data_IF_450695825998
#
_entry.id   IF_450695825998
#
_cell.length_a   1.000
_cell.length_b   1.000
_cell.length_c   1.000
_cell.angle_alpha   90.00
_cell.angle_beta   90.00
_cell.angle_gamma   90.00
#
_symmetry.space_group_name_H-M   'P 1'
#
loop_
_entity.id
_entity.type
_entity.pdbx_description
1 polymer ?
#
# COMPACT_ATOMS: atom_id res chain seq x y z
N UNK A 1 15.95 -50.68 -10.34
CA UNK A 1 15.48 -49.81 -11.72
C UNK A 1 13.41 -49.86 -11.61
N UNK A 2 13.31 -49.21 -10.74
CA UNK A 2 11.55 -49.78 -10.60
C UNK A 2 11.15 -48.44 -9.67
N UNK A 3 12.19 -47.62 -9.20
CA UNK A 3 11.56 -46.04 -8.70
C UNK A 3 11.22 -45.00 -9.58
N UNK A 4 11.70 -45.38 -10.66
CA UNK A 4 11.14 -43.93 -11.64
C UNK A 4 10.25 -44.40 -12.31
N UNK A 5 8.94 -45.18 -12.24
CA UNK A 5 7.96 -45.36 -13.01
C UNK A 5 6.89 -44.16 -12.39
N UNK A 6 7.08 -44.04 -10.75
CA UNK A 6 6.10 -43.85 -9.65
C UNK A 6 6.36 -41.74 -10.04
N UNK A 7 7.45 -41.41 -10.70
CA UNK A 7 7.57 -40.25 -10.33
C UNK A 7 6.68 -39.13 -11.25
N UNK A 8 6.55 -39.95 -12.78
CA UNK A 8 5.96 -39.48 -13.93
C UNK A 8 4.41 -39.55 -13.81
N UNK A 9 3.70 -40.28 -13.27
CA UNK A 9 2.01 -39.96 -11.85
C UNK A 9 2.13 -39.10 -11.61
N UNK A 10 2.82 -38.51 -11.03
CA UNK A 10 2.80 -37.68 -9.82
C UNK A 10 3.36 -36.06 -10.64
N UNK A 11 3.26 -36.14 -11.61
CA UNK A 11 4.29 -34.58 -12.18
C UNK A 11 3.03 -33.90 -12.76
N UNK A 12 1.58 -34.90 -12.88
CA UNK A 12 0.79 -33.89 -12.84
C UNK A 12 0.15 -32.94 -12.22
N UNK A 13 0.19 -32.90 -11.21
CA UNK A 13 0.44 -32.67 -9.70
C UNK A 13 0.98 -31.49 -9.58
N UNK A 14 1.95 -31.50 -9.81
CA UNK A 14 3.04 -30.39 -9.96
C UNK A 14 2.72 -29.36 -11.02
N UNK A 15 1.92 -29.59 -12.33
CA UNK A 15 0.99 -29.26 -13.30
C UNK A 15 0.47 -27.49 -12.53
N UNK A 16 -0.74 -28.75 -11.65
CA UNK A 16 -1.78 -28.34 -10.80
C UNK A 16 -1.93 -27.30 -9.96
N UNK A 17 -0.63 -27.54 -9.26
CA UNK A 17 -0.41 -26.76 -8.43
C UNK A 17 0.09 -25.51 -8.81
N UNK A 18 1.19 -25.46 -9.88
CA UNK A 18 2.00 -24.44 -10.51
C UNK A 18 0.64 -23.48 -10.91
N UNK A 19 -0.29 -24.38 -11.58
CA UNK A 19 -1.55 -23.61 -12.34
C UNK A 19 -2.58 -22.78 -10.97
N UNK A 20 -2.60 -23.25 -10.45
CA UNK A 20 -3.39 -22.82 -9.01
C UNK A 20 -2.03 -21.77 -8.39
N UNK A 21 -1.07 -21.72 -8.32
CA UNK A 21 -0.12 -20.57 -7.55
C UNK A 21 0.19 -19.88 -8.77
N UNK A 22 -0.30 -20.02 -9.91
CA UNK A 22 0.05 -18.73 -10.93
C UNK A 22 -0.90 -17.71 -10.80
N UNK A 23 -2.54 -18.95 -10.90
CA UNK A 23 -4.29 -18.11 -11.06
C UNK A 23 -4.20 -17.34 -9.32
N UNK A 24 -3.72 -17.84 -8.44
CA UNK A 24 -3.58 -17.08 -6.97
C UNK A 24 -2.99 -15.84 -7.29
N UNK A 25 -2.02 -15.65 -7.81
CA UNK A 25 -1.01 -14.31 -7.76
C UNK A 25 -1.68 -13.71 -8.69
N UNK A 26 -2.11 -13.85 -9.98
CA UNK A 26 -3.54 -13.15 -11.42
C UNK A 26 -4.31 -12.64 -10.19
N UNK A 27 -5.09 -13.52 -9.63
CA UNK A 27 -6.17 -12.94 -8.68
C UNK A 27 -5.98 -11.58 -7.76
N UNK A 28 -4.39 -11.72 -7.25
CA UNK A 28 -3.85 -11.02 -6.07
C UNK A 28 -3.27 -9.70 -6.79
N UNK A 29 -2.57 -10.00 -7.86
CA UNK A 29 -1.65 -8.98 -8.74
C UNK A 29 -3.19 -8.16 -9.33
N UNK A 30 -4.19 -8.77 -9.89
CA UNK A 30 -5.49 -8.08 -10.34
C UNK A 30 -6.76 -7.44 -9.24
N UNK A 31 -6.20 -7.41 -8.38
CA UNK A 31 -7.08 -6.94 -6.72
C UNK A 31 -6.16 -5.46 -6.34
N UNK A 32 -4.60 -6.10 -5.92
CA UNK A 32 -3.66 -5.26 -5.99
C UNK A 32 -3.72 -3.91 -6.91
N UNK A 33 -3.88 -4.61 -8.48
CA UNK A 33 -3.82 -3.20 -9.20
C UNK A 33 -4.95 -2.20 -9.26
N UNK A 34 -6.04 -2.99 -8.93
CA UNK A 34 -7.53 -2.20 -8.61
C UNK A 34 -7.33 -1.38 -7.83
N UNK A 35 -6.41 -1.75 -6.82
CA UNK A 35 -6.35 -1.01 -5.12
C UNK A 35 -5.70 0.71 -5.87
N UNK A 36 -4.50 0.25 -6.56
CA UNK A 36 -4.03 1.29 -6.95
C UNK A 36 -4.49 2.05 -7.73
N UNK A 37 -5.46 1.65 -8.99
CA UNK A 37 -6.10 2.40 -9.60
C UNK A 37 -7.04 3.34 -9.18
N UNK A 38 -7.94 2.57 -7.80
CA UNK A 38 -8.56 3.47 -6.72
C UNK A 38 -8.16 4.69 -5.76
N UNK A 39 -6.50 4.36 -5.76
CA UNK A 39 -5.81 5.28 -4.91
C UNK A 39 -5.24 6.64 -5.66
N UNK A 40 -5.38 6.76 -7.34
CA UNK A 40 -4.24 7.42 -7.99
C UNK A 40 -5.45 7.91 -8.95
N UNK A 41 -6.78 7.34 -8.62
CA UNK A 41 -7.90 8.16 -8.44
C UNK A 41 -8.53 8.98 -7.77
N UNK A 42 -8.31 8.48 -6.51
CA UNK A 42 -8.67 9.53 -5.50
C UNK A 42 -7.53 10.35 -5.46
N UNK A 43 -6.08 10.57 -5.76
CA UNK A 43 -4.86 11.47 -5.92
C UNK A 43 -5.03 12.38 -7.04
N UNK A 44 -5.70 11.78 -8.29
CA UNK A 44 -5.79 12.69 -9.17
C UNK A 44 -6.96 13.73 -9.05
N UNK A 45 -7.55 13.54 -7.80
CA UNK A 45 -7.95 14.81 -7.45
C UNK A 45 -7.58 15.45 -6.33
N UNK A 46 -6.31 15.25 -6.52
CA UNK A 46 -5.27 15.91 -5.44
C UNK A 46 -4.28 17.01 -6.23
N UNK A 47 -4.73 18.14 -7.22
CA UNK A 47 -4.32 18.91 -7.68
C UNK A 47 -3.50 19.53 -6.60
N UNK A 48 -2.88 19.75 -5.41
CA UNK A 48 -2.26 20.65 -4.72
C UNK A 48 -0.65 19.05 -4.30
N UNK A 49 0.21 18.34 -5.30
CA UNK A 49 0.90 17.63 -3.87
C UNK A 49 1.89 18.90 -3.81
N UNK A 50 1.90 18.99 -2.24
CA UNK A 50 2.95 20.25 -1.76
C UNK A 50 4.25 19.22 -2.03
N UNK A 51 5.22 19.27 -2.94
CA UNK A 51 6.54 18.94 -2.98
C UNK A 51 7.43 18.90 -1.60
N UNK A 52 7.69 17.92 -0.96
CA UNK A 52 8.66 18.12 0.32
C UNK A 52 10.10 17.88 -0.41
N UNK A 53 10.47 19.60 -0.08
CA UNK A 53 12.27 19.27 -1.18
C UNK A 53 12.76 19.40 0.52
N UNK A 54 14.14 18.44 0.60
CA UNK A 54 14.95 18.57 1.70
C UNK A 54 14.11 18.64 3.13
N UNK A 55 12.77 17.71 3.06
CA UNK A 55 12.52 17.58 4.62
C UNK A 55 11.93 18.93 4.91
N UNK A 56 11.19 19.75 4.11
CA UNK A 56 10.43 20.80 4.47
C UNK A 56 8.63 20.95 3.76
N UNK A 57 8.36 21.15 4.24
CA UNK A 57 6.82 21.56 3.68
C UNK A 57 6.09 22.93 4.30
N UNK A 58 6.26 24.10 3.11
CA UNK A 58 5.37 24.74 2.82
C UNK A 58 3.86 24.89 3.76
N UNK A 59 3.13 25.14 4.83
CA UNK A 59 1.67 25.38 5.36
C UNK A 59 1.28 26.31 3.89
N UNK A 60 0.09 25.29 3.23
CA UNK A 60 -0.77 25.58 2.59
C UNK A 60 -2.32 27.03 3.23
N UNK A 61 -2.50 27.35 4.41
CA UNK A 61 -2.70 28.28 4.64
C UNK A 61 -2.27 29.72 5.25
N UNK A 62 -0.95 29.34 5.85
CA UNK A 62 -0.06 30.54 6.32
C UNK A 62 1.16 30.57 6.28
N UNK A 63 1.69 29.50 4.39
CA UNK A 63 3.02 29.70 4.05
C UNK A 63 4.46 29.59 5.29
N UNK A 64 3.91 28.81 6.12
CA UNK A 64 5.27 28.94 7.13
C UNK A 64 5.89 27.35 6.45
N UNK A 65 6.95 27.53 6.48
CA UNK A 65 7.80 26.20 6.43
C UNK A 65 8.03 25.21 8.02
N UNK A 66 7.92 24.15 7.71
CA UNK A 66 7.54 23.23 8.43
C UNK A 66 8.34 22.18 8.39
N UNK A 67 8.80 21.56 9.43
CA UNK A 67 9.55 19.83 8.85
C UNK A 67 8.49 19.24 8.75
N UNK A 68 8.89 18.26 7.88
CA UNK A 68 8.13 17.28 7.23
C UNK A 68 7.38 16.19 8.36
N UNK A 69 8.46 15.89 9.10
CA UNK A 69 7.99 15.33 10.68
C UNK A 69 7.24 15.72 11.31
N UNK A 70 6.58 17.44 10.97
CA UNK A 70 5.68 17.59 12.34
C UNK A 70 4.07 17.43 11.40
N UNK A 71 3.04 17.12 12.39
CA UNK A 71 2.02 16.50 12.19
C UNK A 71 1.20 17.88 11.96
N UNK A 72 1.69 19.57 12.75
CA UNK A 72 0.83 20.41 12.80
C UNK A 72 1.62 21.41 12.69
N UNK A 73 1.28 22.69 11.57
CA UNK A 73 1.94 23.62 11.30
C UNK A 73 2.54 24.74 12.56
N UNK A 74 3.76 24.97 13.00
CA UNK A 74 4.22 25.74 14.18
C UNK A 74 3.89 27.25 13.91
N UNK A 75 3.31 27.92 12.44
CA UNK A 75 2.85 29.10 12.37
C UNK A 75 1.16 29.36 12.82
N UNK A 76 0.67 28.37 12.18
CA UNK A 76 -1.08 28.34 12.29
C UNK A 76 -1.57 27.48 13.08
N UNK A 77 -1.17 26.56 13.53
CA UNK A 77 -1.57 25.01 14.44
C UNK A 77 -2.54 24.44 13.28
N UNK A 78 -2.65 24.65 11.59
CA UNK A 78 -3.57 23.94 10.95
C UNK A 78 -2.81 22.47 11.02
N UNK A 79 -3.13 21.78 10.23
CA UNK A 79 -2.85 20.10 10.34
C UNK A 79 -2.17 20.51 8.57
N UNK A 80 -0.90 19.46 8.52
CA UNK A 80 -0.11 19.66 7.45
C UNK A 80 -0.49 18.13 6.37
N UNK A 81 -0.91 18.69 5.44
CA UNK A 81 -1.09 17.31 4.20
C UNK A 81 0.05 16.34 4.24
N UNK A 82 1.41 16.51 4.48
CA UNK A 82 2.08 15.58 4.95
C UNK A 82 2.77 14.92 6.53
N UNK A 83 1.68 14.42 7.02
CA UNK A 83 1.87 14.00 8.35
C UNK A 83 1.86 12.40 7.02
N UNK A 84 3.25 11.84 7.25
CA UNK A 84 2.96 10.82 7.20
C UNK A 84 2.25 9.65 7.46
N UNK A 85 1.72 8.53 6.68
CA UNK A 85 0.43 7.92 6.86
C UNK A 85 0.92 7.10 8.03
N UNK A 86 0.55 7.59 9.60
CA UNK A 86 0.14 7.12 10.79
C UNK A 86 -1.28 7.16 11.27
N UNK A 87 -2.10 7.17 10.20
CA UNK A 87 -3.60 6.84 10.33
C UNK A 87 -4.12 6.12 9.49
N UNK A 88 -3.25 5.05 8.67
CA UNK A 88 -4.16 3.79 7.80
C UNK A 88 -3.26 2.71 7.99
N UNK A 89 -2.74 2.59 9.15
CA UNK A 89 -2.28 1.29 10.08
C UNK A 89 -3.00 0.72 11.23
N UNK A 90 -3.29 2.08 12.06
CA UNK A 90 -4.04 1.34 13.06
C UNK A 90 -5.31 1.12 13.62
N UNK A 91 -6.41 1.34 12.52
CA UNK A 91 -7.03 0.66 12.36
C UNK A 91 -7.87 -0.49 11.90
N UNK A 92 -7.02 -1.08 11.63
CA UNK A 92 -6.94 -2.88 10.67
C UNK A 92 -6.61 -3.58 11.94
N UNK A 93 -5.71 -3.55 13.21
CA UNK A 93 -5.54 -4.06 13.98
C UNK A 93 -6.36 -4.58 15.52
N UNK A 94 -6.89 -3.41 15.72
CA UNK A 94 -7.95 -3.41 16.74
C UNK A 94 -9.73 -3.89 16.43
N UNK A 95 -9.44 -4.55 15.60
CA UNK A 95 -10.44 -6.00 14.78
C UNK A 95 -10.56 -7.31 15.32
N UNK A 96 -9.23 -7.21 16.13
CA UNK A 96 -9.09 -8.55 16.20
C UNK A 96 -8.99 -9.75 18.17
N UNK A 97 -9.23 -8.11 19.02
CA UNK A 97 -9.14 -8.55 20.39
C UNK A 97 -10.40 -8.40 21.29
N UNK A 98 -11.50 -8.63 20.74
CA UNK A 98 -12.70 -9.35 21.35
C UNK A 98 -13.48 -10.92 20.54
N UNK A 99 -12.94 -11.93 20.97
CA UNK A 99 -13.43 -13.04 20.63
C UNK A 99 -14.30 -13.59 21.76
#
# INVERSE_FOLDING_TARGET
MLMEATMLDSQWYVGVLLAGTVLHLVVLYGVYRRQQTADNAAAADTTTSVSVENGVVECPDCGTANDADYRYCGGCATHLPRAGALTQQDTRQRGSLFG
#
